data_IF_568367046861
#
_entry.id   IF_568367046861
#
_cell.length_a   1.000
_cell.length_b   1.000
_cell.length_c   1.000
_cell.angle_alpha   90.00
_cell.angle_beta   90.00
_cell.angle_gamma   90.00
#
_symmetry.space_group_name_H-M   'P 1'
#
loop_
_entity.id
_entity.type
_entity.pdbx_description
1 polymer ?
#
# COMPACT_ATOMS: atom_id res chain seq x y z
N UNK A 1 23.96 21.20 -8.46
CA UNK A 1 23.74 20.04 -9.43
C UNK A 1 22.90 19.11 -8.16
N UNK A 2 23.06 18.86 -7.20
CA UNK A 2 22.18 17.97 -6.40
C UNK A 2 20.66 18.14 -6.88
N UNK A 3 20.00 19.55 -6.08
CA UNK A 3 18.74 19.55 -6.62
C UNK A 3 18.31 19.69 -7.63
N UNK A 4 19.00 20.09 -8.43
CA UNK A 4 18.92 21.03 -10.11
C UNK A 4 18.43 18.85 -10.87
N UNK A 5 19.34 18.07 -10.04
CA UNK A 5 19.04 16.53 -10.90
C UNK A 5 17.67 15.89 -9.82
N UNK A 6 17.39 16.65 -8.65
CA UNK A 6 16.56 16.10 -7.84
C UNK A 6 14.94 16.77 -8.85
N UNK A 7 15.25 17.54 -9.40
CA UNK A 7 14.11 18.46 -9.83
C UNK A 7 13.83 17.97 -11.05
N UNK A 8 14.77 17.25 -12.01
CA UNK A 8 14.46 16.57 -12.96
C UNK A 8 14.51 15.38 -13.14
N UNK A 9 14.53 14.58 -11.86
CA UNK A 9 13.86 13.52 -11.79
C UNK A 9 12.64 13.16 -11.09
N UNK A 10 12.33 14.68 -10.60
CA UNK A 10 10.82 14.80 -9.75
C UNK A 10 9.72 15.29 -10.87
N UNK A 11 10.11 15.29 -11.94
CA UNK A 11 9.54 16.67 -13.39
C UNK A 11 9.24 15.20 -14.29
N UNK A 12 10.55 14.21 -14.27
CA UNK A 12 10.39 13.46 -15.35
C UNK A 12 9.33 12.06 -14.26
N UNK A 13 9.68 11.88 -13.09
CA UNK A 13 8.66 11.19 -12.71
C UNK A 13 6.88 11.75 -12.63
N UNK A 14 6.44 12.71 -12.18
CA UNK A 14 5.29 13.44 -12.42
C UNK A 14 4.96 13.66 -13.96
N UNK A 15 5.78 13.72 -14.65
CA UNK A 15 5.14 13.75 -16.54
C UNK A 15 5.07 12.01 -16.91
N UNK A 16 5.81 11.17 -16.36
CA UNK A 16 5.11 9.78 -16.46
C UNK A 16 4.39 9.45 -15.98
N UNK A 17 3.82 9.58 -14.51
CA UNK A 17 2.51 9.70 -13.84
C UNK A 17 1.10 9.95 -14.92
N UNK A 18 1.67 11.38 -14.90
CA UNK A 18 0.76 12.09 -15.39
C UNK A 18 0.18 11.65 -16.84
N UNK A 19 1.39 11.41 -18.07
CA UNK A 19 1.02 10.37 -19.00
C UNK A 19 -0.47 8.83 -19.05
N UNK A 20 0.31 8.56 -17.77
CA UNK A 20 -0.03 7.16 -17.36
C UNK A 20 -1.67 7.21 -16.85
N UNK A 21 -1.79 8.09 -16.96
CA UNK A 21 -3.55 8.37 -16.25
C UNK A 21 -4.21 9.15 -17.05
N UNK A 22 -4.24 9.24 -18.26
CA UNK A 22 -5.13 9.78 -19.03
C UNK A 22 -5.46 11.82 -19.00
N UNK A 23 -4.19 12.11 -18.20
CA UNK A 23 -4.76 13.67 -17.81
C UNK A 23 -5.64 14.22 -16.43
N UNK A 24 -6.43 12.75 -16.00
CA UNK A 24 -7.52 13.72 -15.12
C UNK A 24 -6.97 12.97 -13.60
N UNK A 25 -5.35 13.01 -12.96
CA UNK A 25 -4.73 13.64 -12.30
C UNK A 25 -5.28 15.19 -11.69
N UNK A 26 -6.64 15.22 -11.30
CA UNK A 26 -6.22 17.15 -10.56
C UNK A 26 -5.50 17.04 -9.56
N UNK A 27 -4.31 17.34 -9.59
CA UNK A 27 -3.28 17.55 -8.53
C UNK A 27 -3.82 18.68 -7.78
N UNK A 28 -4.74 18.53 -6.37
CA UNK A 28 -4.41 19.30 -5.20
C UNK A 28 -3.81 19.92 -5.01
N UNK A 29 -3.72 21.68 -5.36
CA UNK A 29 -2.11 22.10 -4.52
C UNK A 29 -2.34 21.92 -3.45
N UNK A 30 -1.17 22.16 -2.77
CA UNK A 30 -1.60 21.91 -1.35
C UNK A 30 -1.70 23.54 -0.70
N UNK A 31 -2.67 23.32 -0.03
CA UNK A 31 -3.29 24.88 0.84
C UNK A 31 -3.41 24.68 2.20
N UNK A 32 -2.97 24.40 2.72
CA UNK A 32 -2.48 24.40 4.01
C UNK A 32 -1.47 25.01 4.47
N UNK A 33 -0.43 26.00 5.31
CA UNK A 33 0.28 26.68 5.84
C UNK A 33 1.99 25.58 5.31
N UNK A 34 2.61 25.71 5.59
CA UNK A 34 3.83 25.27 5.81
C UNK A 34 4.26 24.20 7.26
N UNK A 35 4.45 22.77 6.77
CA UNK A 35 4.03 22.44 8.41
C UNK A 35 4.82 22.51 8.97
N UNK A 36 4.34 23.12 10.35
CA UNK A 36 5.13 23.29 11.26
C UNK A 36 6.65 22.65 11.91
N UNK A 37 7.12 23.37 12.33
CA UNK A 37 8.13 23.13 12.26
C UNK A 37 9.09 21.66 12.81
N UNK A 38 9.73 20.73 12.45
CA UNK A 38 9.95 19.43 13.16
C UNK A 38 9.75 19.27 14.62
N UNK A 39 8.97 18.28 15.28
CA UNK A 39 9.18 17.95 16.54
C UNK A 39 10.34 17.99 17.16
N UNK A 40 11.25 17.58 16.48
CA UNK A 40 12.80 17.16 16.96
C UNK A 40 13.32 17.82 17.00
N UNK A 41 13.62 19.29 16.29
CA UNK A 41 15.17 20.19 16.67
C UNK A 41 13.82 21.79 17.50
N UNK A 42 13.64 21.36 18.36
CA UNK A 42 13.49 22.83 18.87
C UNK A 42 14.54 23.45 19.96
N UNK A 43 15.99 22.95 20.17
CA UNK A 43 17.17 24.19 20.02
C UNK A 43 17.32 25.17 19.07
N UNK A 44 17.47 25.31 18.42
CA UNK A 44 18.18 25.62 17.19
C UNK A 44 17.26 26.36 16.32
N UNK A 45 16.30 26.45 16.43
CA UNK A 45 14.97 26.88 15.34
C UNK A 45 15.25 26.36 13.60
N UNK A 46 15.61 25.23 13.49
CA UNK A 46 16.07 24.78 11.93
C UNK A 46 14.57 23.86 12.01
N UNK A 47 13.77 24.23 11.23
CA UNK A 47 12.75 23.98 10.38
C UNK A 47 12.77 22.33 9.80
N UNK A 48 13.99 21.50 9.97
CA UNK A 48 13.66 20.18 9.58
C UNK A 48 14.32 19.81 8.39
N UNK A 49 14.99 20.58 8.02
CA UNK A 49 15.47 20.32 6.30
C UNK A 49 16.94 20.13 6.46
N UNK A 50 17.30 19.29 7.07
CA UNK A 50 19.36 19.06 7.68
C UNK A 50 19.14 17.89 7.27
N UNK A 51 20.19 17.17 6.75
CA UNK A 51 20.46 15.73 6.58
C UNK A 51 20.28 14.97 7.50
N UNK A 52 19.48 14.12 7.62
CA UNK A 52 19.12 12.80 8.98
C UNK A 52 20.50 12.18 8.54
N UNK A 53 21.02 11.92 10.39
CA UNK A 53 21.73 10.85 10.56
C UNK A 53 21.08 9.57 9.77
N UNK A 54 22.09 8.15 10.02
CA UNK A 54 21.40 7.13 9.73
C UNK A 54 20.86 6.49 10.92
N UNK A 55 20.72 6.75 12.27
CA UNK A 55 19.88 6.50 12.90
C UNK A 55 18.34 7.60 13.16
N UNK A 56 18.27 8.51 12.51
CA UNK A 56 16.89 9.47 12.11
C UNK A 56 16.16 9.01 11.36
N UNK A 57 17.53 8.63 9.82
CA UNK A 57 16.60 7.76 8.59
C UNK A 57 16.24 6.38 9.40
N UNK A 58 16.91 5.81 9.91
CA UNK A 58 16.05 4.73 10.69
C UNK A 58 14.81 4.61 10.81
N UNK A 59 14.76 5.63 12.30
CA UNK A 59 13.80 6.00 13.24
C UNK A 59 12.42 6.47 12.36
N UNK A 60 12.59 7.48 11.31
CA UNK A 60 11.72 8.36 10.98
C UNK A 60 11.30 8.45 9.69
N UNK A 61 11.94 7.57 8.79
CA UNK A 61 11.74 6.54 7.75
C UNK A 61 11.44 5.16 7.44
N UNK A 62 12.40 4.85 7.65
CA UNK A 62 12.24 2.86 7.75
C UNK A 62 10.97 1.98 8.83
N UNK A 63 11.64 2.78 9.65
CA UNK A 63 10.27 2.49 10.96
C UNK A 63 9.17 3.00 11.04
N UNK A 64 8.64 3.78 10.50
CA UNK A 64 7.27 4.16 10.33
C UNK A 64 7.00 3.78 8.87
N UNK A 65 7.55 3.61 7.73
CA UNK A 65 6.59 2.98 6.84
C UNK A 65 6.71 1.51 7.10
N UNK A 66 7.42 0.58 7.63
CA UNK A 66 7.33 -0.47 8.65
C UNK A 66 6.13 -0.71 9.05
N UNK A 67 5.78 -0.06 10.17
CA UNK A 67 4.48 -0.02 10.81
C UNK A 67 3.54 0.31 10.24
N UNK A 68 3.64 1.57 8.90
CA UNK A 68 2.79 1.86 8.22
C UNK A 68 1.97 0.43 7.53
N UNK A 69 2.61 -0.20 6.82
CA UNK A 69 2.84 -1.49 5.94
C UNK A 69 1.97 -2.48 6.82
N UNK A 70 2.57 -2.93 8.40
CA UNK A 70 2.07 -3.85 9.09
C UNK A 70 0.61 -3.87 9.35
N UNK A 71 0.03 -1.85 9.58
CA UNK A 71 -0.93 -1.45 10.06
C UNK A 71 -2.13 -1.93 8.76
N UNK A 72 -1.24 -1.52 7.59
CA UNK A 72 -2.26 -2.15 6.56
C UNK A 72 -2.71 -3.34 6.43
N UNK A 73 -1.80 -4.05 6.50
CA UNK A 73 -1.87 -5.69 6.41
C UNK A 73 -2.87 -5.94 7.12
N UNK A 74 -2.90 -5.74 8.11
CA UNK A 74 -3.65 -6.19 9.41
C UNK A 74 -5.15 -5.71 8.75
N UNK A 75 -5.29 -4.17 8.65
CA UNK A 75 -6.50 -3.97 7.83
C UNK A 75 -7.05 -4.65 7.14
N UNK A 76 -6.30 -4.93 5.90
CA UNK A 76 -6.40 -5.78 4.44
C UNK A 76 -7.12 -7.20 5.14
N UNK A 77 -6.08 -8.09 6.06
CA UNK A 77 -6.46 -9.32 6.54
C UNK A 77 -7.92 -9.18 7.24
N UNK A 78 -8.39 -8.35 8.13
CA UNK A 78 -9.09 -8.65 9.02
C UNK A 78 -10.66 -8.29 7.81
N UNK A 79 -10.55 -6.96 6.73
CA UNK A 79 -11.51 -6.98 6.00
C UNK A 79 -12.00 -8.19 4.99
N UNK A 80 -10.66 -8.70 4.11
CA UNK A 80 -10.72 -10.42 4.04
C UNK A 80 -11.45 -11.00 4.46
N UNK A 81 -11.29 -11.52 6.49
CA UNK A 81 -11.65 -12.34 7.26
C UNK A 81 -13.27 -12.32 7.12
N UNK A 82 -13.43 -10.93 7.61
CA UNK A 82 -15.23 -10.21 7.20
C UNK A 82 -15.97 -10.43 6.40
N UNK A 83 -15.29 -10.53 5.01
CA UNK A 83 -16.00 -10.89 3.75
C UNK A 83 -16.11 -12.42 3.15
N UNK A 84 -15.20 -13.36 3.90
CA UNK A 84 -15.14 -14.51 4.06
C UNK A 84 -16.48 -15.25 5.12
N UNK A 85 -16.37 -14.49 6.23
CA UNK A 85 -17.42 -14.98 7.20
C UNK A 85 -18.73 -14.45 6.72
N UNK A 86 -19.25 -13.15 6.12
CA UNK A 86 -20.23 -13.32 5.37
C UNK A 86 -20.59 -14.07 4.14
N UNK A 87 -19.84 -14.78 3.23
CA UNK A 87 -19.66 -15.25 2.47
C UNK A 87 -20.27 -17.11 3.26
N UNK A 88 -19.29 -17.60 3.99
CA UNK A 88 -20.07 -18.76 4.78
C UNK A 88 -21.34 -18.88 5.44
N UNK A 89 -21.50 -17.61 6.09
CA UNK A 89 -22.38 -17.15 6.77
C UNK A 89 -24.10 -17.39 5.63
N UNK A 90 -24.19 -16.61 4.36
CA UNK A 90 -24.87 -16.58 3.72
C UNK A 90 -25.24 -18.05 2.69
N UNK A 91 -24.02 -18.50 2.38
CA UNK A 91 -23.93 -20.21 1.96
C UNK A 91 -24.46 -20.96 3.12
N UNK A 92 -24.22 -21.29 4.04
CA UNK A 92 -24.69 -22.12 5.14
C UNK A 92 -26.30 -21.55 5.31
N UNK A 93 -26.70 -20.76 5.53
CA UNK A 93 -27.79 -20.40 5.55
C UNK A 93 -28.39 -20.97 4.42
N UNK A 94 -28.33 -20.51 2.85
CA UNK A 94 -28.62 -21.41 1.79
C UNK A 94 -28.72 -22.61 2.02
N UNK A 95 -27.94 -22.91 2.44
CA UNK A 95 -27.93 -24.74 2.42
C UNK A 95 -28.96 -25.37 3.55
N UNK A 96 -29.32 -24.78 4.68
CA UNK A 96 -29.76 -24.96 5.74
C UNK A 96 -31.36 -25.03 5.76
N UNK A 97 -31.93 -23.55 4.89
CA UNK A 97 -32.73 -23.34 4.06
C UNK A 97 -32.97 -25.14 2.85
N UNK A 98 -32.28 -24.83 1.94
CA UNK A 98 -32.61 -25.94 1.32
C UNK A 98 -32.65 -26.88 1.95
N UNK A 99 -32.32 -27.71 2.49
CA UNK A 99 -33.01 -29.09 3.29
C UNK A 99 -33.87 -29.38 3.78
N UNK A 100 -34.67 -28.01 4.24
CA UNK A 100 -36.27 -28.60 4.56
C UNK A 100 -36.90 -28.70 3.44
N UNK A 101 -36.39 -28.72 2.37
CA UNK A 101 -37.55 -28.66 0.93
C UNK A 101 -38.78 -28.34 1.02
N UNK A 102 -38.77 -27.42 1.58
CA UNK A 102 -40.76 -26.64 1.54
C UNK A 102 -40.16 -25.81 0.33
N UNK A 103 -41.25 -25.80 -0.60
CA UNK A 103 -41.14 -24.80 -2.12
C UNK A 103 -41.45 -23.34 -1.45
N UNK A 104 -42.11 -23.16 -0.48
CA UNK A 104 -42.08 -21.54 -0.02
C UNK A 104 -40.79 -20.94 0.70
N UNK A 105 -39.78 -21.94 0.54
CA UNK A 105 -38.34 -21.24 1.59
C UNK A 105 -37.35 -21.26 -0.01
N UNK A 106 -37.90 -21.58 -1.28
CA UNK A 106 -37.13 -21.78 -2.32
C UNK A 106 -36.72 -20.07 -2.92
N UNK A 107 -37.71 -19.42 -2.29
CA UNK A 107 -37.44 -17.66 -2.41
C UNK A 107 -36.27 -16.99 -1.68
N UNK A 108 -35.49 -17.68 -0.20
CA UNK A 108 -35.25 -17.05 0.40
C UNK A 108 -33.49 -18.22 -0.14
N UNK A 109 -33.68 -19.31 -0.48
CA UNK A 109 -32.41 -19.93 -1.01
C UNK A 109 -31.34 -18.62 -2.25
N UNK A 110 -33.03 -18.78 -2.92
CA UNK A 110 -32.13 -17.94 -4.34
C UNK A 110 -31.60 -16.94 -3.81
N UNK A 111 -32.62 -15.89 -2.69
CA UNK A 111 -31.36 -14.74 -1.85
C UNK A 111 -30.40 -14.99 -1.69
N UNK A 112 -30.38 -15.46 -0.68
CA UNK A 112 -28.95 -16.53 -0.18
C UNK A 112 -27.92 -16.82 -0.84
N UNK A 113 -28.37 -17.06 -2.26
CA UNK A 113 -27.32 -17.65 -3.05
C UNK A 113 -26.76 -16.05 -3.54
N UNK A 114 -27.96 -15.13 -4.02
CA UNK A 114 -27.86 -14.08 -4.45
C UNK A 114 -26.64 -12.82 -4.10
N UNK A 115 -26.34 -12.84 -2.32
CA UNK A 115 -26.04 -12.43 -1.79
C UNK A 115 -24.24 -13.04 -1.58
N UNK A 116 -24.40 -14.50 -1.66
CA UNK A 116 -23.04 -15.00 -1.32
C UNK A 116 -22.42 -14.60 -3.23
N UNK A 117 -22.91 -15.00 -4.14
CA UNK A 117 -22.10 -14.29 -5.02
C UNK A 117 -22.11 -12.75 -5.16
N UNK A 118 -22.88 -12.06 -4.48
CA UNK A 118 -22.20 -10.48 -4.34
C UNK A 118 -20.72 -10.30 -4.30
N UNK A 119 -21.26 -10.89 -2.74
CA UNK A 119 -20.16 -11.16 -1.65
C UNK A 119 -18.52 -11.72 -2.15
N UNK A 120 -19.13 -12.59 -3.22
CA UNK A 120 -17.40 -13.50 -3.75
C UNK A 120 -17.33 -12.12 -5.10
N UNK A 121 -17.93 -11.76 -5.67
CA UNK A 121 -18.16 -10.91 -6.84
C UNK A 121 -17.06 -9.49 -5.99
N UNK A 122 -17.38 -9.01 -4.98
CA UNK A 122 -16.85 -8.06 -4.31
C UNK A 122 -15.01 -8.07 -3.77
N UNK A 123 -15.60 -9.58 -3.58
CA UNK A 123 -14.07 -10.34 -2.61
C UNK A 123 -12.79 -10.32 -3.99
N UNK A 124 -13.16 -10.84 -5.27
CA UNK A 124 -12.24 -10.85 -6.34
C UNK A 124 -12.42 -9.38 -6.64
N UNK A 125 -13.09 -8.52 -7.34
CA UNK A 125 -13.00 -6.74 -7.44
C UNK A 125 -11.73 -6.29 -6.82
N UNK A 126 -11.76 -6.76 -5.40
CA UNK A 126 -11.05 -5.75 -4.25
C UNK A 126 -9.68 -6.46 -4.64
N UNK A 127 -9.57 -7.83 -4.77
CA UNK A 127 -8.31 -8.50 -5.23
C UNK A 127 -7.31 -8.69 -3.89
N UNK A 128 -8.38 -8.58 -2.89
CA UNK A 128 -7.56 -8.53 -1.17
C UNK A 128 -6.39 -9.57 -1.35
N UNK A 129 -5.94 -10.91 -1.79
CA UNK A 129 -5.13 -11.58 -1.50
C UNK A 129 -3.75 -11.43 -2.22
N UNK A 130 -3.85 -10.66 -3.55
CA UNK A 130 -2.88 -9.87 -4.27
C UNK A 130 -2.38 -8.63 -2.78
N UNK A 131 -2.90 -8.34 -2.50
CA UNK A 131 -2.91 -6.56 -2.03
C UNK A 131 -1.99 -7.19 -0.68
N UNK A 132 -3.18 -8.03 0.44
CA UNK A 132 -2.22 -8.65 1.44
C UNK A 132 -0.65 -9.04 0.71
N UNK A 133 -0.33 -9.96 -0.21
CA UNK A 133 0.86 -10.48 -0.53
C UNK A 133 1.94 -9.86 -0.85
N UNK A 134 1.42 -8.88 -1.62
CA UNK A 134 2.20 -7.70 -2.12
C UNK A 134 2.75 -6.75 -0.81
N UNK A 135 1.86 -6.17 -0.13
CA UNK A 135 2.26 -5.57 1.51
C UNK A 135 2.74 -6.72 2.12
N UNK A 136 2.83 -7.60 2.53
CA UNK A 136 3.69 -8.82 3.09
C UNK A 136 4.99 -8.62 2.70
N UNK A 137 5.26 -9.16 1.25
CA UNK A 137 6.51 -8.62 0.35
C UNK A 137 7.65 -7.69 0.94
N UNK A 138 6.54 -6.33 0.85
CA UNK A 138 7.65 -5.59 1.36
C UNK A 138 7.63 -4.64 2.97
N UNK A 139 6.96 -5.57 3.99
CA UNK A 139 6.85 -5.76 5.41
C UNK A 139 8.62 -6.79 5.48
N UNK A 140 8.47 -7.74 4.49
CA UNK A 140 9.59 -8.91 4.90
C UNK A 140 11.01 -8.32 4.61
N UNK A 141 10.88 -7.50 3.64
CA UNK A 141 11.87 -7.19 2.76
C UNK A 141 12.42 -5.63 3.74
N UNK A 142 11.10 -4.63 3.93
CA UNK A 142 11.71 -3.27 4.95
C UNK A 142 12.14 -4.21 6.71
N UNK A 143 11.50 -5.44 6.68
CA UNK A 143 12.33 -6.20 7.96
C UNK A 143 13.90 -6.96 8.19
N UNK A 144 14.12 -7.34 6.76
CA UNK A 144 15.55 -7.47 6.89
C UNK A 144 16.21 -6.30 6.86
N UNK A 145 16.03 -5.48 6.39
CA UNK A 145 16.75 -4.38 6.95
C UNK A 145 16.76 -3.40 7.69
N UNK A 146 15.81 -3.51 8.77
CA UNK A 146 15.74 -2.96 9.94
C UNK A 146 16.53 -4.11 10.85
N UNK A 147 16.40 -5.07 10.24
CA UNK A 147 17.23 -5.57 11.51
C UNK A 147 18.72 -6.13 11.13
N UNK A 148 18.67 -5.51 10.54
CA UNK A 148 20.33 -5.58 9.81
C UNK A 148 20.95 -4.34 10.61
N UNK A 149 20.53 -3.41 10.02
CA UNK A 149 20.58 -2.22 10.91
C UNK A 149 20.89 -1.99 12.61
N UNK A 150 19.94 -2.96 13.09
CA UNK A 150 19.65 -2.81 14.45
C UNK A 150 20.77 -3.70 15.27
N UNK A 151 21.22 -4.86 14.33
CA UNK A 151 22.06 -5.81 14.96
C UNK A 151 23.72 -5.23 14.64
N UNK A 152 23.91 -4.23 14.04
CA UNK A 152 25.50 -3.03 14.02
C UNK A 152 25.65 -2.68 15.36
N UNK A 153 26.68 -2.54 15.31
CA UNK A 153 27.45 -1.95 16.85
C UNK A 153 27.32 -0.71 16.23
N UNK A 154 27.25 0.04 17.02
CA UNK A 154 27.22 1.83 16.84
C UNK A 154 28.92 2.38 15.47
N UNK A 155 30.14 1.82 16.33
CA UNK A 155 31.24 1.23 15.31
C UNK A 155 30.81 1.10 13.81
N UNK A 156 30.43 0.16 13.66
CA UNK A 156 30.32 -0.76 12.23
C UNK A 156 28.73 0.18 11.31
N UNK A 157 28.45 1.61 12.18
CA UNK A 157 27.45 2.15 11.16
C UNK A 157 27.85 3.44 10.66
N UNK A 158 28.82 3.35 9.59
CA UNK A 158 29.65 3.56 9.10
C UNK A 158 28.86 4.02 7.59
N UNK A 159 29.07 5.62 7.41
CA UNK A 159 28.31 6.06 6.02
C UNK A 159 28.07 5.20 4.73
N UNK A 160 28.79 4.56 4.48
CA UNK A 160 27.98 3.57 3.68
C UNK A 160 27.04 2.44 4.25
N UNK A 161 26.94 2.08 5.15
CA UNK A 161 25.89 1.48 5.87
C UNK A 161 24.38 2.62 5.89
N UNK A 162 24.93 3.33 6.19
CA UNK A 162 23.69 4.74 6.10
C UNK A 162 23.24 4.57 4.24
N UNK A 163 24.12 4.59 3.25
CA UNK A 163 23.85 4.52 2.07
C UNK A 163 23.04 3.36 1.63
N UNK A 164 23.67 2.20 2.17
CA UNK A 164 23.23 1.08 1.57
C UNK A 164 21.70 1.21 2.24
N UNK A 165 21.43 1.39 3.78
CA UNK A 165 20.38 1.20 4.33
C UNK A 165 18.66 2.17 3.55
N UNK A 166 19.46 3.68 3.04
CA UNK A 166 18.61 4.54 2.62
C UNK A 166 18.11 3.88 0.82
N UNK A 167 19.23 3.27 0.34
CA UNK A 167 19.00 3.06 -1.01
C UNK A 167 18.20 1.94 -1.14
N UNK A 168 18.44 1.00 -0.65
CA UNK A 168 17.65 -0.02 -0.25
C UNK A 168 16.12 -0.12 -0.19
N UNK A 169 16.35 0.99 1.11
CA UNK A 169 14.50 1.41 1.47
C UNK A 169 14.05 1.84 0.35
N UNK A 170 14.34 3.30 -0.40
CA UNK A 170 13.85 3.61 -0.96
C UNK A 170 14.02 3.24 -2.34
N UNK A 171 14.49 1.88 -2.68
CA UNK A 171 14.47 1.25 -3.93
C UNK A 171 13.04 0.43 -3.80
N UNK A 172 12.81 -0.66 -2.69
CA UNK A 172 11.85 -1.16 -2.36
C UNK A 172 10.25 -0.60 -2.11
N UNK A 173 10.34 0.87 -1.82
CA UNK A 173 9.51 1.41 -1.63
C UNK A 173 8.50 2.10 -3.15
N UNK A 174 10.00 2.06 -3.95
CA UNK A 174 9.92 3.08 -5.52
C UNK A 174 9.38 1.29 -5.83
N UNK A 175 9.98 0.49 -6.08
CA UNK A 175 9.19 -1.11 -7.08
C UNK A 175 7.67 -1.24 -7.12
N UNK A 176 7.33 -0.43 -5.54
CA UNK A 176 5.80 -1.00 -4.90
C UNK A 176 5.14 0.32 -6.01
N UNK A 177 5.50 1.23 -5.96
CA UNK A 177 4.74 2.58 -6.90
C UNK A 177 5.03 2.19 -8.27
N UNK A 178 5.76 1.47 -8.82
CA UNK A 178 6.03 0.61 -10.16
C UNK A 178 5.36 -0.18 -10.54
N UNK A 179 5.14 -1.16 -9.82
CA UNK A 179 4.10 -1.90 -10.03
C UNK A 179 3.02 -1.78 -9.87
N UNK A 180 1.99 -0.93 -8.82
CA UNK A 180 0.77 0.00 -8.94
C UNK A 180 0.90 0.53 -10.19
N UNK A 181 1.43 1.43 -10.65
CA UNK A 181 1.74 2.48 -11.89
C UNK A 181 1.39 1.07 -13.47
N UNK A 182 2.29 -0.14 -13.29
CA UNK A 182 1.83 -1.03 -14.01
C UNK A 182 0.41 -2.03 -13.85
N UNK A 183 0.23 -2.16 -12.85
CA UNK A 183 -0.86 -2.93 -12.59
C UNK A 183 -1.87 -1.89 -13.00
N UNK A 184 -1.99 -0.70 -13.07
CA UNK A 184 -3.67 0.32 -13.31
C UNK A 184 -3.44 0.57 -15.18
N UNK A 185 -2.03 0.83 -15.14
CA UNK A 185 -1.71 0.95 -16.92
C UNK A 185 -2.46 -0.68 -17.75
N UNK A 186 -2.15 -1.47 -17.00
CA UNK A 186 -2.74 -2.83 -17.39
C UNK A 186 -4.27 -2.86 -17.63
N UNK A 187 -4.85 -2.57 -16.51
CA UNK A 187 -6.47 -2.41 -16.23
C UNK A 187 -6.57 -1.53 -17.66
N UNK A 188 -6.07 -0.41 -17.47
CA UNK A 188 -7.01 0.83 -18.62
C UNK A 188 -6.77 0.06 -19.65
N UNK A 189 -5.66 -0.73 -20.22
CA UNK A 189 -5.41 -0.90 -21.58
C UNK A 189 -6.25 -2.16 -21.97
N UNK A 190 -6.75 -3.01 -20.87
CA UNK A 190 -7.78 -4.32 -21.30
C UNK A 190 -9.36 -3.51 -21.21
N UNK A 191 -9.42 -2.47 -20.57
CA UNK A 191 -10.66 -1.64 -20.90
C UNK A 191 -10.65 -0.98 -22.03
N UNK A 192 -9.93 -0.66 -22.82
CA UNK A 192 -10.34 0.16 -24.07
C UNK A 192 -10.28 -0.66 -24.78
N UNK A 193 -9.79 -2.15 -24.81
CA UNK A 193 -9.64 -3.58 -25.65
C UNK A 193 -11.27 -3.55 -26.15
N UNK A 194 -12.03 -3.61 -24.96
CA UNK A 194 -13.47 -4.16 -24.97
C UNK A 194 -14.65 -3.13 -25.44
N UNK A 195 -13.76 -1.63 -25.93
CA UNK A 195 -14.74 -0.85 -26.47
C UNK A 195 -14.50 -0.88 -27.90
N UNK A 196 -13.56 -1.93 -28.72
CA UNK A 196 -13.68 -2.06 -30.18
C UNK A 196 -14.61 -3.24 -30.25
#
# INVERSE_FOLDING_TARGET
>A
RRREWLEKKLAKIQRSVFSGMNGELVMETYKDEVPPPSRFNTKNGEMGFHDLSGDEYFKFRLENELNWHIKKVNQKQRERKNLQRLIYISAGLGAALAAFGDSGLAIWVALTASFTSAFLGWQQLKNLDLVVRNYSKIIMELSIISDHWKNLDPEERTQSEVYRMVNSTEEILWSRNVEYIKAMQEALRDSNLDEE
#
